data_IF_548287451341
#
_entry.id   IF_548287451341
#
_cell.length_a   1.000
_cell.length_b   1.000
_cell.length_c   1.000
_cell.angle_alpha   90.00
_cell.angle_beta   90.00
_cell.angle_gamma   90.00
#
_symmetry.space_group_name_H-M   'P 1'
#
loop_
_entity.id
_entity.type
_entity.pdbx_description
1 polymer ?
#
# COMPACT_ATOMS: atom_id res chain seq x y z
N UNK A 1 2.30 -7.12 -4.41
CA UNK A 1 3.19 -6.07 -4.44
C UNK A 1 3.58 -6.46 -3.15
N UNK A 2 2.83 -5.93 -2.23
CA UNK A 2 3.17 -5.64 -0.46
C UNK A 2 3.69 -6.84 -0.35
N UNK A 3 3.31 -8.40 -0.59
CA UNK A 3 3.87 -9.63 -0.41
C UNK A 3 5.17 -10.28 -1.23
N UNK A 4 5.56 -9.42 -1.86
CA UNK A 4 6.95 -9.39 -3.02
C UNK A 4 7.79 -8.43 -2.14
N UNK A 5 7.50 -7.49 -1.41
CA UNK A 5 8.38 -6.45 -0.55
C UNK A 5 8.68 -7.09 0.81
N UNK A 6 7.98 -8.48 1.21
CA UNK A 6 8.35 -8.90 2.64
C UNK A 6 9.53 -10.03 2.12
N UNK A 7 10.33 -10.82 0.90
CA UNK A 7 10.92 -11.85 0.80
C UNK A 7 12.31 -10.86 0.30
N UNK A 8 12.09 -9.34 -0.46
CA UNK A 8 12.77 -8.76 -0.79
C UNK A 8 13.91 -7.13 -0.06
N UNK A 9 12.69 -7.65 1.14
CA UNK A 9 13.62 -6.46 2.51
C UNK A 9 14.18 -8.01 3.22
N UNK A 10 14.32 -9.11 3.25
CA UNK A 10 14.75 -9.82 3.77
C UNK A 10 16.24 -10.19 2.68
N UNK A 11 16.21 -10.12 1.30
CA UNK A 11 17.39 -10.59 0.15
C UNK A 11 17.82 -8.56 0.55
N UNK A 12 17.65 -7.36 1.33
CA UNK A 12 17.86 -6.44 0.83
C UNK A 12 18.83 -6.76 2.31
N UNK A 13 18.20 -6.84 3.48
CA UNK A 13 19.19 -7.11 4.89
C UNK A 13 20.18 -7.98 4.92
N UNK A 14 20.29 -9.12 3.49
CA UNK A 14 21.15 -10.18 3.94
C UNK A 14 22.43 -9.35 2.93
N UNK A 15 21.98 -8.89 1.72
CA UNK A 15 23.00 -8.26 0.80
C UNK A 15 23.42 -7.13 0.52
N UNK A 16 22.43 -6.56 0.79
CA UNK A 16 22.39 -4.85 0.79
C UNK A 16 23.59 -4.18 1.81
N UNK A 17 24.26 -4.62 2.94
CA UNK A 17 25.46 -3.83 2.92
C UNK A 17 26.78 -4.67 2.30
N UNK A 18 26.49 -5.22 1.63
CA UNK A 18 27.94 -5.79 1.09
C UNK A 18 28.55 -4.90 0.04
N UNK A 19 27.46 -3.90 -0.91
CA UNK A 19 28.29 -3.12 -1.62
C UNK A 19 27.11 -2.07 -2.13
N UNK A 20 28.13 -0.84 -2.43
CA UNK A 20 26.91 0.33 -2.78
C UNK A 20 25.32 -0.31 -4.38
N UNK A 21 26.44 -0.71 -5.17
CA UNK A 21 25.33 -1.44 -6.17
C UNK A 21 24.62 -2.54 -5.86
N UNK A 22 24.85 -3.15 -4.61
CA UNK A 22 24.13 -3.93 -4.29
C UNK A 22 22.91 -3.41 -3.40
N UNK A 23 22.97 -2.18 -2.82
CA UNK A 23 22.33 -1.81 -2.08
C UNK A 23 21.38 -0.70 -2.79
N UNK A 24 21.68 0.04 -3.33
CA UNK A 24 20.70 0.40 -4.76
C UNK A 24 20.24 -0.31 -5.65
N UNK A 25 20.80 -1.23 -6.13
CA UNK A 25 19.45 -2.27 -7.24
C UNK A 25 18.57 -3.03 -5.97
N UNK A 26 18.99 -3.46 -4.78
CA UNK A 26 17.95 -3.40 -3.92
C UNK A 26 16.71 -2.98 -3.62
N UNK A 27 17.21 -1.10 -3.30
CA UNK A 27 16.19 -0.62 -3.06
C UNK A 27 15.68 -0.12 -4.26
N UNK A 28 15.79 -0.20 -5.45
CA UNK A 28 15.05 0.22 -6.38
C UNK A 28 13.54 -0.73 -6.73
N UNK A 29 13.52 -1.55 -6.83
CA UNK A 29 12.66 -2.86 -6.62
C UNK A 29 11.94 -2.67 -5.33
N UNK A 30 12.49 -2.59 -4.83
CA UNK A 30 11.67 -2.51 -3.32
C UNK A 30 10.85 -1.12 -3.14
N UNK A 31 11.63 0.08 -3.67
CA UNK A 31 10.89 0.96 -3.26
C UNK A 31 9.69 1.13 -4.60
N UNK A 32 9.95 0.64 -5.52
CA UNK A 32 8.46 0.32 -6.49
C UNK A 32 7.61 -0.50 -6.29
N UNK A 33 7.96 -1.81 -5.52
CA UNK A 33 6.88 -2.47 -4.84
C UNK A 33 5.95 -2.00 -3.76
N UNK A 34 6.95 -1.00 -2.76
CA UNK A 34 6.47 -0.37 -1.55
C UNK A 34 5.27 0.88 -2.11
N UNK A 35 6.00 1.83 -2.81
CA UNK A 35 5.10 2.36 -3.57
C UNK A 35 3.70 2.77 -4.45
N UNK A 36 4.18 1.32 -5.28
CA UNK A 36 3.31 0.99 -5.71
C UNK A 36 1.62 0.93 -5.18
N UNK A 37 1.52 -0.16 -4.01
CA UNK A 37 0.42 -0.02 -3.34
C UNK A 37 -0.44 1.00 -2.58
N UNK A 38 0.95 1.98 -2.41
CA UNK A 38 0.60 3.35 -1.49
C UNK A 38 -0.26 4.04 -2.69
N UNK A 39 0.23 3.93 -3.21
CA UNK A 39 -0.07 5.00 -4.60
C UNK A 39 -1.72 4.48 -5.16
N UNK A 40 -1.88 3.15 -5.45
CA UNK A 40 -2.92 2.74 -5.80
C UNK A 40 -4.04 2.55 -4.90
N UNK A 41 -3.51 2.62 -3.93
CA UNK A 41 -4.84 2.71 -2.65
C UNK A 41 -5.57 4.38 -2.79
N UNK A 42 -4.45 5.35 -2.41
CA UNK A 42 -4.87 6.87 -2.70
C UNK A 42 -5.95 6.58 -3.78
N UNK A 43 -5.50 6.57 -4.73
CA UNK A 43 -5.86 6.29 -6.39
C UNK A 43 -7.54 5.98 -6.48
N UNK A 44 -7.19 4.68 -6.17
CA UNK A 44 -8.64 3.60 -5.61
C UNK A 44 -9.62 4.66 -4.92
N UNK A 45 -9.28 4.77 -3.50
CA UNK A 45 -10.01 5.60 -2.58
C UNK A 45 -10.37 7.08 -3.48
N UNK A 46 -9.81 7.73 -3.77
CA UNK A 46 -10.17 8.87 -4.39
C UNK A 46 -10.84 8.57 -5.59
N UNK A 47 -10.94 7.79 -6.66
CA UNK A 47 -11.70 7.73 -7.78
C UNK A 47 -13.20 6.74 -6.62
N UNK A 48 -13.41 5.60 -5.72
CA UNK A 48 -14.29 5.97 -5.22
C UNK A 48 -15.19 6.61 -4.83
N UNK A 49 -14.68 7.74 -3.86
CA UNK A 49 -14.80 9.23 -3.09
C UNK A 49 -15.61 9.97 -4.82
N UNK A 50 -15.22 9.86 -5.74
CA UNK A 50 -15.42 10.92 -6.35
C UNK A 50 -16.48 10.46 -7.16
N UNK A 51 -16.79 9.57 -7.49
CA UNK A 51 -17.67 8.73 -7.86
C UNK A 51 -19.26 8.43 -7.13
N UNK A 52 -18.89 8.52 -5.64
CA UNK A 52 -19.71 8.11 -4.55
C UNK A 52 -21.24 9.27 -5.02
N UNK A 53 -22.13 8.69 -4.84
CA UNK A 53 -23.69 10.06 -4.85
C UNK A 53 -23.71 10.80 -3.95
N UNK A 54 -23.15 10.37 -2.37
CA UNK A 54 -23.51 11.48 -1.40
C UNK A 54 -22.25 12.80 -1.26
N UNK A 55 -21.09 12.58 -2.65
CA UNK A 55 -20.26 13.17 -2.66
C UNK A 55 -20.00 13.81 -3.76
N UNK A 56 -20.45 13.25 -5.14
CA UNK A 56 -19.95 13.51 -6.07
C UNK A 56 -20.34 15.04 -6.50
N UNK A 57 -21.22 15.68 -5.15
CA UNK A 57 -21.74 17.42 -6.06
C UNK A 57 -21.25 18.27 -4.49
N UNK A 58 -20.71 17.63 -3.89
CA UNK A 58 -20.53 18.40 -2.33
C UNK A 58 -18.64 18.20 -2.17
N UNK A 59 -18.13 19.08 -2.72
CA UNK A 59 -17.08 19.83 -2.89
C UNK A 59 -16.11 19.59 -1.25
N UNK A 60 -16.78 19.88 -0.22
CA UNK A 60 -16.52 20.03 0.71
C UNK A 60 -16.31 18.83 1.49
N UNK A 61 -17.68 17.78 1.78
CA UNK A 61 -17.18 16.32 2.04
C UNK A 61 -16.26 15.66 1.49
N UNK A 62 -15.92 16.04 0.08
CA UNK A 62 -14.91 14.94 -0.61
C UNK A 62 -13.88 15.71 0.23
N UNK A 63 -13.80 16.95 0.24
CA UNK A 63 -12.29 17.58 0.56
C UNK A 63 -11.74 17.01 2.06
N UNK A 64 -13.22 17.13 2.85
CA UNK A 64 -12.56 16.37 4.15
C UNK A 64 -12.21 15.47 4.29
N UNK A 65 -12.93 14.01 3.46
CA UNK A 65 -12.55 12.67 3.71
C UNK A 65 -11.45 12.77 3.06
N UNK A 66 -10.68 13.27 2.08
CA UNK A 66 -9.74 13.41 1.43
C UNK A 66 -8.37 13.82 2.14
N UNK A 67 -8.60 14.66 3.28
CA UNK A 67 -7.80 15.05 4.46
C UNK A 67 -7.54 14.17 5.07
N UNK A 68 -8.74 13.53 5.59
CA UNK A 68 -8.62 12.47 6.52
C UNK A 68 -7.73 11.27 6.10
N UNK A 69 -7.81 10.89 5.03
CA UNK A 69 -7.03 9.70 4.46
C UNK A 69 -5.23 10.88 4.29
N UNK A 70 -5.44 11.78 4.00
CA UNK A 70 -3.91 12.65 3.82
C UNK A 70 -3.52 12.45 5.24
N UNK A 71 -4.30 13.03 6.07
CA UNK A 71 -3.80 13.54 7.79
C UNK A 71 -3.42 11.33 8.11
N UNK A 72 -3.99 10.65 7.91
CA UNK A 72 -3.74 9.34 7.91
C UNK A 72 -2.50 8.94 7.70
N UNK A 73 -1.77 9.31 6.49
CA UNK A 73 -0.90 9.12 5.80
C UNK A 73 0.32 9.64 6.39
N UNK A 74 -0.11 10.44 6.77
CA UNK A 74 0.95 11.63 7.43
C UNK A 74 1.51 10.99 8.93
N UNK A 75 0.28 10.69 9.42
CA UNK A 75 0.55 9.88 11.10
C UNK A 75 1.55 8.74 10.20
N UNK A 76 1.78 7.67 9.13
CA UNK A 76 2.16 6.24 9.57
C UNK A 76 3.42 6.80 8.65
N UNK A 77 3.59 8.49 7.84
CA UNK A 77 5.04 8.69 7.45
C UNK A 77 5.89 9.38 9.20
N UNK A 78 4.97 9.57 9.92
CA UNK A 78 5.76 9.93 11.10
C UNK A 78 5.80 8.82 12.59
N UNK A 79 5.81 7.70 12.10
CA UNK A 79 5.46 6.15 13.08
C UNK A 79 6.46 5.78 12.32
N UNK A 80 6.80 5.62 11.25
CA UNK A 80 7.43 4.52 10.67
C UNK A 80 9.20 5.29 11.20
N UNK A 81 9.57 6.45 11.13
CA UNK A 81 10.97 7.00 11.58
C UNK A 81 10.88 6.86 13.27
N UNK A 82 9.83 7.55 13.67
CA UNK A 82 9.68 7.44 15.48
C UNK A 82 10.06 5.71 15.75
N UNK A 83 9.39 4.64 15.07
CA UNK A 83 9.74 3.16 15.65
C UNK A 83 11.38 2.96 15.21
N UNK A 84 11.63 3.10 14.05
CA UNK A 84 12.96 2.92 13.64
C UNK A 84 14.07 3.43 14.71
N UNK A 85 13.81 4.87 15.35
CA UNK A 85 14.67 5.32 16.35
C UNK A 85 14.49 4.45 17.21
N UNK A 86 13.32 4.10 18.18
CA UNK A 86 12.98 3.78 19.08
C UNK A 86 13.97 1.94 19.15
N UNK A 87 14.09 1.40 18.03
CA UNK A 87 14.15 -0.38 17.60
C UNK A 87 15.54 -0.30 17.84
N UNK A 88 16.65 1.13 16.64
CA UNK A 88 17.72 0.65 16.55
C UNK A 88 18.33 0.40 17.49
N UNK A 89 18.77 0.85 19.04
CA UNK A 89 19.05 0.33 19.99
C UNK A 89 19.42 -1.22 19.87
N UNK A 90 18.16 -2.00 19.60
CA UNK A 90 17.98 -3.45 19.69
C UNK A 90 18.71 -4.28 18.43
N UNK A 91 19.40 -3.07 17.64
CA UNK A 91 19.72 -3.39 16.22
C UNK A 91 19.14 -3.29 15.17
N UNK A 92 19.83 -3.34 13.97
CA UNK A 92 18.45 -3.36 12.55
C UNK A 92 18.13 -4.64 12.48
N UNK A 93 18.89 -5.63 12.71
CA UNK A 93 17.64 -7.11 12.85
C UNK A 93 16.30 -6.50 12.89
N UNK A 94 15.85 -5.71 14.11
CA UNK A 94 14.88 -5.61 14.77
C UNK A 94 13.67 -4.57 13.55
N UNK A 95 14.42 -3.55 13.18
CA UNK A 95 14.29 -3.00 12.56
C UNK A 95 13.53 -3.34 11.11
N UNK A 96 14.00 -4.43 10.84
CA UNK A 96 13.97 -5.15 9.25
C UNK A 96 12.81 -6.05 9.92
N UNK A 97 12.55 -6.72 10.96
CA UNK A 97 11.62 -7.29 11.21
C UNK A 97 10.27 -6.62 11.62
N UNK A 98 10.30 -5.60 12.35
CA UNK A 98 9.70 -4.36 12.24
C UNK A 98 8.82 -4.01 10.49
N UNK A 99 9.72 -3.94 9.50
CA UNK A 99 9.20 -3.46 8.07
C UNK A 99 8.59 -4.93 7.73
N UNK A 100 8.78 -6.28 7.67
CA UNK A 100 8.48 -7.09 7.84
C UNK A 100 6.96 -7.53 8.18
N UNK A 101 6.79 -7.49 9.22
CA UNK A 101 5.64 -7.35 10.14
C UNK A 101 4.50 -6.45 9.79
N UNK A 102 5.14 -5.19 9.35
CA UNK A 102 3.91 -3.71 9.19
C UNK A 102 3.54 -4.15 7.53
N UNK A 103 4.55 -4.47 6.59
CA UNK A 103 3.94 -5.34 5.38
C UNK A 103 3.10 -6.56 5.86
N UNK A 104 3.39 -6.89 6.29
CA UNK A 104 2.80 -8.44 5.94
C UNK A 104 1.10 -8.19 6.56
N UNK A 105 0.94 -6.88 8.05
CA UNK A 105 -0.06 -6.11 7.91
C UNK A 105 -1.09 -5.58 7.26
N UNK A 106 -0.26 -4.49 7.05
CA UNK A 106 -0.61 -4.09 5.33
C UNK A 106 -1.26 -4.90 4.19
N UNK A 107 -0.92 -6.16 4.23
CA UNK A 107 -1.28 -7.12 2.96
C UNK A 107 -2.75 -7.62 3.49
N UNK A 108 -2.70 -7.98 4.65
CA UNK A 108 -3.65 -8.81 5.38
C UNK A 108 -5.07 -7.74 5.24
N UNK A 109 -5.19 -6.40 5.80
CA UNK A 109 -5.88 -5.28 5.88
C UNK A 109 -6.38 -4.93 4.46
N UNK A 110 -5.48 -5.22 3.18
CA UNK A 110 -5.80 -4.74 1.66
C UNK A 110 -6.51 -5.82 1.09
N UNK A 111 -6.15 -7.33 2.05
CA UNK A 111 -6.55 -8.50 1.12
C UNK A 111 -8.11 -8.79 1.17
N UNK A 112 -8.83 -7.78 2.18
CA UNK A 112 -10.19 -7.65 2.05
C UNK A 112 -10.63 -7.02 0.79
N UNK A 113 -10.22 -6.02 0.69
CA UNK A 113 -10.32 -4.71 -0.09
C UNK A 113 -10.19 -5.45 -1.89
N UNK A 114 -8.77 -6.04 -2.06
CA UNK A 114 -8.69 -6.86 -3.02
C UNK A 114 -10.09 -7.85 -3.64
N UNK A 115 -10.37 -8.93 -2.52
CA UNK A 115 -11.62 -10.06 -2.51
C UNK A 115 -12.55 -8.95 -3.32
N UNK A 116 -13.20 -7.77 -2.93
CA UNK A 116 -14.15 -7.10 -3.20
C UNK A 116 -14.22 -6.40 -4.53
N UNK A 117 -13.08 -5.94 -4.98
CA UNK A 117 -12.87 -5.52 -6.38
C UNK A 117 -13.04 -6.49 -7.35
N UNK A 118 -12.00 -7.67 -6.70
CA UNK A 118 -12.54 -9.16 -7.67
C UNK A 118 -13.57 -9.29 -8.13
N UNK A 119 -14.35 -9.45 -6.70
CA UNK A 119 -15.89 -10.14 -7.15
C UNK A 119 -17.00 -8.82 -7.67
N UNK A 120 -16.53 -7.62 -7.95
CA UNK A 120 -17.15 -6.86 -8.41
C UNK A 120 -17.14 -6.96 -10.01
N UNK A 121 -15.59 -7.36 -10.37
CA UNK A 121 -14.96 -7.15 -11.43
C UNK A 121 -15.61 -8.65 -12.34
N UNK A 122 -15.55 -9.62 -11.58
CA UNK A 122 -16.43 -10.64 -12.06
C UNK A 122 -17.72 -10.68 -12.29
N UNK A 123 -18.49 -9.94 -11.45
CA UNK A 123 -19.62 -9.58 -11.89
C UNK A 123 -20.37 -8.79 -12.81
N UNK A 124 -19.51 -7.81 -12.66
CA UNK A 124 -19.47 -6.78 -14.03
C UNK A 124 -19.42 -7.44 -15.29
N UNK A 125 -18.14 -8.58 -15.39
CA UNK A 125 -18.10 -9.18 -16.80
C UNK A 125 -18.91 -10.16 -17.42
N UNK A 126 -19.66 -11.04 -15.99
CA UNK A 126 -20.81 -11.73 -16.58
C UNK A 126 -21.63 -11.13 -16.81
N UNK A 127 -22.61 -9.53 -16.13
CA UNK A 127 -23.63 -8.88 -16.75
C UNK A 127 -23.11 -8.23 -18.12
N UNK A 128 -21.70 -8.26 -18.68
CA UNK A 128 -21.58 -7.57 -20.17
C UNK A 128 -21.67 -8.52 -21.39
N UNK A 129 -21.51 -9.51 -20.38
CA UNK A 129 -21.51 -10.64 -21.73
C UNK A 129 -22.99 -11.43 -22.05
N UNK A 130 -23.93 -11.24 -20.84
CA UNK A 130 -25.59 -11.77 -21.24
C UNK A 130 -26.12 -10.27 -21.81
N UNK A 131 -25.87 -9.15 -21.69
CA UNK A 131 -26.35 -8.14 -22.33
C UNK A 131 -25.38 -7.68 -24.32
N UNK A 132 -24.51 -8.78 -24.30
CA UNK A 132 -24.23 -8.65 -25.66
C UNK A 132 -24.54 -9.90 -26.87
N UNK A 133 -25.70 -10.67 -26.04
CA UNK A 133 -26.68 -11.81 -26.80
C UNK A 133 -28.05 -11.25 -27.03
N UNK A 134 -27.95 -10.04 -26.38
CA UNK A 134 -29.55 -9.60 -26.73
C UNK A 134 -29.74 -8.56 -27.71
#
# INVERSE_FOLDING_TARGET
MLLLGVPLLYVYYVFGAMSVAACVGCLIPLGMLVNGPFGLITTAVAADLGTHPSLRSDTRALATVTGIIDGTGSMGAALGPLLCGQLLPYGWKTVYIMLMVSLAFSAVLLFRRVIYEIGTYIQYRKNTQIRGYM
#
